data_IF_621535204600
#
_entry.id   IF_621535204600
#
_cell.length_a   1.000
_cell.length_b   1.000
_cell.length_c   1.000
_cell.angle_alpha   90.00
_cell.angle_beta   90.00
_cell.angle_gamma   90.00
#
_symmetry.space_group_name_H-M   'P 1'
#
loop_
_entity.id
_entity.type
_entity.pdbx_description
1 polymer ?
#
# COMPACT_ATOMS: atom_id res chain seq x y z
N UNK A 1 23.76 -4.95 -18.23
CA UNK A 1 23.38 -4.48 -16.87
C UNK A 1 21.81 -4.60 -16.87
N UNK A 2 21.48 -5.90 -16.18
CA UNK A 2 20.18 -6.69 -15.96
C UNK A 2 19.46 -6.03 -14.85
N UNK A 3 18.72 -4.80 -14.76
CA UNK A 3 17.72 -4.69 -14.04
C UNK A 3 17.16 -5.54 -13.18
N UNK A 4 17.31 -6.00 -12.10
CA UNK A 4 16.45 -6.64 -11.05
C UNK A 4 15.06 -5.97 -11.08
N UNK A 5 14.71 -5.81 -11.67
CA UNK A 5 12.97 -5.36 -11.22
C UNK A 5 12.51 -5.92 -10.30
N UNK A 6 12.68 -5.73 -8.57
CA UNK A 6 11.77 -5.52 -7.59
C UNK A 6 10.40 -6.00 -8.22
N UNK A 7 10.02 -6.71 -7.86
CA UNK A 7 8.54 -6.96 -8.43
C UNK A 7 7.63 -5.89 -7.70
N UNK A 8 7.01 -5.49 -8.73
CA UNK A 8 6.20 -4.37 -8.72
C UNK A 8 5.07 -3.87 -7.47
N UNK A 9 4.95 -5.42 -6.80
CA UNK A 9 4.51 -5.30 -4.60
C UNK A 9 5.92 -4.93 -3.99
N UNK A 10 6.93 -5.05 -4.36
CA UNK A 10 8.06 -4.46 -3.60
C UNK A 10 7.84 -3.20 -3.24
N UNK A 11 8.21 -2.76 -4.70
CA UNK A 11 8.61 -1.18 -4.89
C UNK A 11 7.24 -0.37 -4.79
N UNK A 12 5.61 -0.66 -4.74
CA UNK A 12 4.97 -0.18 -4.29
C UNK A 12 5.27 -0.26 -2.39
N UNK A 13 5.47 -1.33 -1.71
CA UNK A 13 5.66 -1.56 -0.52
C UNK A 13 7.01 -0.74 -0.01
N UNK A 14 7.85 -0.66 -0.84
CA UNK A 14 9.01 0.58 -0.37
C UNK A 14 8.72 2.06 -0.57
N UNK A 15 8.12 2.30 -1.45
CA UNK A 15 7.32 4.06 -2.06
C UNK A 15 6.38 4.37 -0.90
N UNK A 16 5.09 3.29 -0.11
CA UNK A 16 4.44 3.31 0.47
C UNK A 16 5.11 3.62 2.30
N UNK A 17 6.36 2.90 2.61
CA UNK A 17 6.87 3.15 3.65
C UNK A 17 7.91 4.38 3.44
N UNK A 18 8.19 4.84 2.70
CA UNK A 18 8.75 6.16 2.87
C UNK A 18 7.63 7.33 2.81
N UNK A 19 6.63 7.27 2.49
CA UNK A 19 5.13 8.36 1.90
C UNK A 19 4.66 8.00 3.21
N UNK A 20 4.81 6.99 4.08
CA UNK A 20 3.77 6.83 5.28
C UNK A 20 4.65 8.04 6.24
N UNK A 21 6.24 8.31 5.91
CA UNK A 21 6.95 9.33 6.90
C UNK A 21 7.00 10.68 6.36
N UNK A 22 6.46 10.92 5.46
CA UNK A 22 6.76 12.27 4.66
C UNK A 22 5.75 13.15 4.10
N UNK A 23 4.73 12.38 3.36
CA UNK A 23 3.71 12.88 2.49
C UNK A 23 2.04 12.82 2.73
N UNK A 24 1.62 13.89 2.32
CA UNK A 24 0.07 14.32 2.40
C UNK A 24 -0.90 12.54 1.69
N UNK A 25 -1.29 11.73 2.66
CA UNK A 25 -2.21 10.58 2.22
C UNK A 25 -3.28 10.72 2.64
N UNK A 26 -4.46 10.64 1.80
CA UNK A 26 -5.91 10.19 2.18
C UNK A 26 -5.99 8.88 2.81
N UNK A 27 -6.60 8.30 3.97
CA UNK A 27 -6.91 7.33 4.40
C UNK A 27 -8.38 7.10 4.93
N UNK A 28 -8.43 5.81 4.79
CA UNK A 28 -9.95 5.58 4.94
C UNK A 28 -9.79 4.69 5.98
N UNK A 29 -10.49 4.08 6.90
CA UNK A 29 -11.04 2.84 7.49
C UNK A 29 -12.06 2.24 7.88
N UNK A 30 -11.98 1.14 7.47
CA UNK A 30 -13.15 0.51 8.23
C UNK A 30 -12.97 -0.58 9.07
N UNK A 31 -14.19 -0.89 10.20
CA UNK A 31 -13.78 -1.77 11.40
C UNK A 31 -14.89 -2.90 10.92
N UNK A 32 -14.72 -4.04 11.22
CA UNK A 32 -16.08 -4.99 11.06
C UNK A 32 -15.80 -5.93 12.37
N UNK A 33 -16.95 -6.21 13.07
CA UNK A 33 -16.78 -7.25 14.20
C UNK A 33 -17.79 -8.03 14.05
N UNK A 34 -17.94 -9.13 13.76
CA UNK A 34 -18.71 -10.56 13.65
C UNK A 34 -17.98 -11.23 14.65
N UNK A 35 -18.67 -11.87 15.07
CA UNK A 35 -18.69 -13.47 15.99
C UNK A 35 -17.59 -13.52 16.83
N UNK A 36 -16.78 -12.63 17.22
CA UNK A 36 -15.53 -12.57 17.89
C UNK A 36 -14.29 -12.16 17.22
N UNK A 37 -14.46 -12.20 15.70
CA UNK A 37 -13.71 -11.75 14.85
C UNK A 37 -13.57 -10.21 14.53
N UNK A 38 -12.34 -9.49 14.30
CA UNK A 38 -12.54 -8.21 13.76
C UNK A 38 -11.43 -8.23 12.99
N UNK A 39 -11.71 -7.52 12.01
CA UNK A 39 -10.97 -7.00 11.10
C UNK A 39 -10.84 -5.34 10.61
N UNK A 40 -9.95 -4.68 10.57
CA UNK A 40 -9.76 -3.12 10.11
C UNK A 40 -8.64 -3.60 9.04
N UNK A 41 -9.43 -2.32 7.97
CA UNK A 41 -8.84 -2.16 6.74
C UNK A 41 -8.12 -0.58 6.74
N UNK A 42 -7.16 -0.44 6.55
CA UNK A 42 -7.07 0.74 5.89
C UNK A 42 -6.44 1.17 4.67
N UNK A 43 -6.65 2.14 4.05
CA UNK A 43 -6.80 2.25 2.59
C UNK A 43 -5.83 3.70 2.41
N UNK A 44 -4.61 3.41 1.69
CA UNK A 44 -3.91 4.65 1.38
C UNK A 44 -4.29 4.60 -0.50
N UNK A 45 -4.34 5.90 -0.82
CA UNK A 45 -3.51 6.29 -2.12
C UNK A 45 -2.92 7.63 -1.94
N UNK A 46 -1.80 7.03 -3.43
CA UNK A 46 -0.63 8.52 -3.58
C UNK A 46 -1.10 9.05 -4.58
N UNK A 47 -0.74 10.03 -5.36
CA UNK A 47 -0.73 10.50 -6.73
C UNK A 47 0.31 11.87 -6.77
N UNK A 48 1.14 11.70 -5.87
CA UNK A 48 2.25 12.75 -5.73
C UNK A 48 3.28 11.93 -7.37
N UNK A 49 3.50 13.46 -8.08
CA UNK A 49 4.02 12.59 -9.74
C UNK A 49 5.74 12.16 -9.38
N UNK A 50 5.79 12.77 -8.48
CA UNK A 50 7.48 12.44 -7.92
C UNK A 50 7.75 11.08 -7.62
N UNK A 51 6.67 10.15 -6.65
CA UNK A 51 7.03 9.18 -6.10
C UNK A 51 6.47 7.98 -7.45
N UNK A 52 5.00 8.59 -8.10
CA UNK A 52 4.74 7.66 -9.53
C UNK A 52 5.96 7.47 -10.43
N UNK A 53 6.08 8.70 -10.56
CA UNK A 53 8.17 8.11 -11.53
C UNK A 53 8.80 7.48 -11.05
N UNK A 54 8.96 6.93 -9.74
CA UNK A 54 9.94 6.26 -8.61
C UNK A 54 9.14 4.95 -8.72
N UNK A 55 7.85 4.53 -9.11
CA UNK A 55 7.38 3.65 -9.58
C UNK A 55 7.12 2.96 -10.91
N UNK A 56 6.71 3.73 -11.87
CA UNK A 56 7.28 3.41 -13.13
C UNK A 56 8.31 4.55 -13.95
N UNK A 57 9.45 4.00 -13.47
CA UNK A 57 10.69 4.72 -14.01
C UNK A 57 11.04 4.13 -15.86
N UNK A 58 10.27 3.25 -16.20
CA UNK A 58 10.47 3.31 -17.54
C UNK A 58 9.00 3.56 -18.24
N UNK A 59 8.44 3.77 -17.82
CA UNK A 59 7.26 3.99 -18.78
C UNK A 59 6.15 3.02 -18.79
N UNK A 60 6.56 1.58 -18.26
CA UNK A 60 5.77 0.46 -18.23
C UNK A 60 4.25 0.77 -18.34
N UNK A 61 3.87 1.60 -17.15
CA UNK A 61 1.87 2.11 -17.06
C UNK A 61 1.87 3.04 -17.68
N UNK A 62 1.90 3.05 -18.90
CA UNK A 62 1.21 4.33 -19.17
C UNK A 62 -0.11 5.09 -18.92
N UNK A 63 0.07 6.60 -18.35
CA UNK A 63 -0.85 6.93 -17.85
C UNK A 63 -1.09 6.55 -15.80
N UNK A 64 -0.03 5.98 -15.66
CA UNK A 64 -0.36 6.05 -14.14
C UNK A 64 -0.38 7.05 -13.57
N UNK A 65 -1.52 7.30 -13.13
CA UNK A 65 -1.86 8.73 -12.14
C UNK A 65 -1.75 8.60 -10.64
N UNK A 66 -2.19 7.59 -10.17
CA UNK A 66 -2.38 6.87 -8.75
C UNK A 66 -1.91 5.44 -8.64
N UNK A 67 -1.36 5.34 -6.95
CA UNK A 67 -1.39 3.89 -6.33
C UNK A 67 -1.99 3.79 -5.14
N UNK A 68 -2.60 3.02 -4.93
CA UNK A 68 -3.12 2.39 -3.84
C UNK A 68 -2.21 1.28 -2.85
N UNK A 69 -2.72 1.23 -1.79
CA UNK A 69 -2.26 0.40 -0.42
C UNK A 69 -2.95 -0.32 0.05
N UNK A 70 -3.57 -1.26 0.64
CA UNK A 70 -4.43 -1.64 1.40
C UNK A 70 -4.05 -2.04 2.04
N UNK A 71 -3.84 -2.47 4.07
CA UNK A 71 -3.27 -3.20 4.87
C UNK A 71 -4.41 -3.33 5.43
N UNK A 72 -4.45 -4.59 5.87
CA UNK A 72 -5.52 -5.65 6.86
C UNK A 72 -5.23 -6.01 8.35
N UNK A 73 -5.75 -6.12 9.17
CA UNK A 73 -5.53 -5.97 10.39
C UNK A 73 -6.34 -7.01 10.66
N UNK A 74 -6.27 -8.23 11.30
CA UNK A 74 -7.26 -9.05 11.58
C UNK A 74 -6.76 -9.69 13.01
N UNK A 75 -7.90 -9.58 13.68
CA UNK A 75 -7.60 -10.41 15.04
C UNK A 75 -9.01 -11.53 15.20
N UNK A 76 -8.49 -12.90 15.73
CA UNK A 76 -9.54 -13.67 16.09
C UNK A 76 -8.67 -14.76 16.58
N UNK A 77 -9.22 -15.43 17.71
CA UNK A 77 -8.97 -17.06 18.55
C UNK A 77 -7.42 -16.15 18.94
N UNK A 78 -7.51 -15.59 20.04
CA UNK A 78 -5.88 -14.98 20.58
C UNK A 78 -5.21 -14.73 19.43
N UNK A 79 -4.95 -14.37 18.11
CA UNK A 79 -3.95 -13.95 16.79
C UNK A 79 -4.06 -12.70 16.17
N UNK A 80 -3.27 -12.28 16.19
CA UNK A 80 -3.18 -10.82 15.06
C UNK A 80 -2.88 -11.61 13.64
N UNK A 81 -2.99 -10.80 12.42
CA UNK A 81 -2.54 -11.48 11.38
C UNK A 81 -2.24 -10.01 10.60
N UNK A 82 -1.67 -9.60 10.03
CA UNK A 82 -0.93 -8.66 9.47
C UNK A 82 -0.79 -8.94 7.94
N UNK A 83 -1.11 -8.02 6.88
CA UNK A 83 -1.10 -8.44 5.47
C UNK A 83 -1.29 -7.17 4.88
N UNK A 84 -0.48 -6.98 3.50
CA UNK A 84 -0.78 -5.58 2.59
C UNK A 84 -0.25 -6.14 1.45
#
# INVERSE_FOLDING_TARGET
>A
MLYCQETLHEAIQAVFAEAHAAVTHDTDQTEETARGRWERRTYWTLMDPAILAKVNPTGRWPKLNCIGMVRSERRGHGKTSLGN
#
